data_IF_678611454914
#
_entry.id   IF_678611454914
#
_cell.length_a   1.000
_cell.length_b   1.000
_cell.length_c   1.000
_cell.angle_alpha   90.00
_cell.angle_beta   90.00
_cell.angle_gamma   90.00
#
_symmetry.space_group_name_H-M   'P 1'
#
loop_
_entity.id
_entity.type
_entity.pdbx_description
1 polymer ?
#
# COMPACT_ATOMS: atom_id res chain seq x y z
N UNK A 1 20.02 -67.83 20.69
CA UNK A 1 20.27 -66.73 21.10
C UNK A 1 19.44 -65.45 20.00
N UNK A 2 17.99 -65.84 20.87
CA UNK A 2 17.05 -64.39 19.72
C UNK A 2 17.56 -63.17 20.26
N UNK A 3 17.55 -61.99 19.07
CA UNK A 3 16.68 -61.03 19.56
C UNK A 3 16.60 -60.37 17.95
N UNK A 4 15.36 -60.33 17.75
CA UNK A 4 13.96 -59.72 17.00
C UNK A 4 14.70 -57.63 17.53
N UNK A 5 14.69 -57.12 16.17
CA UNK A 5 14.68 -55.54 16.30
C UNK A 5 13.56 -55.12 15.63
N UNK A 6 12.45 -54.93 16.74
CA UNK A 6 11.00 -54.05 15.71
C UNK A 6 11.20 -52.96 15.09
N UNK A 7 10.54 -52.60 14.34
CA UNK A 7 10.59 -50.77 13.68
C UNK A 7 9.46 -50.46 14.55
N UNK A 8 9.48 -49.25 15.38
CA UNK A 8 8.55 -48.58 15.40
C UNK A 8 8.17 -47.44 15.09
N UNK A 9 7.49 -47.33 14.20
CA UNK A 9 6.85 -45.87 14.19
C UNK A 9 5.79 -45.42 15.41
N UNK A 10 6.21 -44.17 15.33
CA UNK A 10 5.79 -43.22 17.07
C UNK A 10 5.61 -41.95 15.98
N UNK A 11 4.73 -41.11 15.13
CA UNK A 11 3.61 -40.82 15.32
C UNK A 11 3.84 -39.52 15.91
N UNK A 12 3.07 -38.33 15.54
CA UNK A 12 3.17 -36.71 15.99
C UNK A 12 2.79 -36.46 17.37
N UNK A 13 3.77 -36.23 17.87
CA UNK A 13 3.36 -35.32 19.04
C UNK A 13 3.58 -34.22 19.05
N UNK A 14 1.76 -33.92 19.06
CA UNK A 14 1.40 -32.22 19.73
C UNK A 14 2.22 -32.36 21.16
N UNK A 15 2.79 -31.20 21.08
CA UNK A 15 3.53 -31.07 22.73
C UNK A 15 2.49 -29.75 23.33
N UNK A 16 1.19 -30.05 24.19
CA UNK A 16 0.42 -29.06 25.16
C UNK A 16 1.38 -28.49 26.14
N UNK A 17 1.71 -27.57 26.25
CA UNK A 17 2.38 -26.81 26.91
C UNK A 17 2.06 -27.10 28.65
N UNK A 18 2.59 -27.63 29.72
CA UNK A 18 1.86 -27.68 31.16
C UNK A 18 2.32 -26.52 31.96
N UNK A 19 1.66 -26.13 32.09
CA UNK A 19 1.72 -24.55 32.64
C UNK A 19 1.56 -24.75 34.44
N UNK A 20 3.16 -25.63 34.84
CA UNK A 20 2.93 -25.61 36.16
C UNK A 20 3.59 -23.73 36.85
N UNK A 21 2.81 -23.21 38.04
CA UNK A 21 2.44 -21.76 38.09
C UNK A 21 3.61 -21.64 39.03
N UNK A 22 4.52 -22.38 39.26
CA UNK A 22 5.80 -22.33 40.49
C UNK A 22 6.80 -21.90 40.28
N UNK A 23 7.25 -21.92 39.04
CA UNK A 23 8.68 -20.93 39.01
C UNK A 23 8.68 -20.58 37.42
N UNK A 24 8.68 -19.26 37.57
CA UNK A 24 8.66 -18.35 36.12
C UNK A 24 9.80 -18.94 34.87
N UNK A 25 10.22 -20.03 34.99
CA UNK A 25 10.91 -20.28 34.22
C UNK A 25 10.46 -20.97 32.81
N UNK A 26 10.72 -20.05 31.68
CA UNK A 26 9.85 -20.20 30.48
C UNK A 26 11.06 -21.04 29.50
N UNK A 27 10.86 -22.64 29.28
CA UNK A 27 11.98 -23.03 28.44
C UNK A 27 12.01 -22.83 26.92
N UNK A 28 12.72 -22.20 26.67
CA UNK A 28 12.49 -22.01 24.92
C UNK A 28 13.38 -23.08 24.02
N UNK A 29 12.30 -23.50 22.99
CA UNK A 29 12.84 -24.65 21.99
C UNK A 29 12.71 -23.79 20.91
N UNK A 30 14.54 -24.09 20.55
CA UNK A 30 14.82 -23.47 19.10
C UNK A 30 15.06 -24.66 17.93
N UNK A 31 14.32 -24.63 17.48
CA UNK A 31 14.30 -24.91 15.97
C UNK A 31 14.71 -24.64 14.78
N UNK A 32 16.02 -24.94 14.61
CA UNK A 32 16.79 -24.43 13.42
C UNK A 32 16.92 -25.74 12.18
N UNK A 33 15.73 -25.29 11.57
CA UNK A 33 15.59 -26.13 10.41
C UNK A 33 16.47 -25.27 9.56
N UNK A 34 17.43 -26.56 8.93
CA UNK A 34 18.32 -26.09 7.32
C UNK A 34 18.09 -25.83 6.35
N UNK A 35 16.82 -25.66 6.02
CA UNK A 35 15.95 -25.96 4.90
C UNK A 35 15.50 -24.24 4.58
N UNK A 36 16.28 -23.43 3.58
CA UNK A 36 16.61 -22.45 3.21
C UNK A 36 15.31 -21.50 3.01
N UNK A 37 14.84 -21.24 4.06
CA UNK A 37 13.52 -21.01 3.75
C UNK A 37 13.44 -19.51 3.01
N UNK A 38 12.42 -18.59 2.46
CA UNK A 38 12.81 -17.88 1.19
C UNK A 38 13.00 -16.42 2.24
N UNK A 39 14.53 -16.07 1.37
CA UNK A 39 14.81 -15.29 1.85
C UNK A 39 13.92 -13.96 2.16
N UNK A 40 13.42 -13.33 3.00
CA UNK A 40 12.55 -12.09 3.11
C UNK A 40 12.92 -11.16 2.24
N UNK A 41 12.17 -10.31 1.63
CA UNK A 41 12.29 -9.17 0.48
C UNK A 41 13.32 -8.15 1.95
N UNK A 42 14.34 -7.62 1.06
CA UNK A 42 14.81 -6.47 2.00
C UNK A 42 14.14 -5.38 2.73
N UNK A 43 13.16 -5.13 1.73
CA UNK A 43 12.24 -4.43 1.68
C UNK A 43 10.35 -4.82 2.61
N UNK A 44 11.02 -5.59 3.64
CA UNK A 44 9.92 -6.25 4.42
C UNK A 44 9.03 -5.54 4.95
N UNK A 45 9.54 -4.35 6.11
CA UNK A 45 9.20 -3.50 6.72
C UNK A 45 9.08 -2.34 5.55
N UNK A 46 8.09 -1.69 5.21
CA UNK A 46 7.54 -1.00 4.27
C UNK A 46 6.10 -0.15 4.36
N UNK A 47 5.85 1.28 3.93
CA UNK A 47 5.55 1.86 4.13
C UNK A 47 4.40 2.37 3.27
N UNK A 48 3.43 3.45 4.20
CA UNK A 48 2.36 3.98 2.82
C UNK A 48 1.91 5.39 3.16
N UNK A 49 1.93 5.71 2.46
CA UNK A 49 1.26 7.18 2.58
C UNK A 49 -0.34 7.43 2.03
N UNK A 50 -1.44 7.49 3.25
CA UNK A 50 -2.81 7.52 2.48
C UNK A 50 -2.70 8.64 1.29
N UNK A 51 -3.33 7.87 0.19
CA UNK A 51 -3.63 9.10 -0.78
C UNK A 51 -4.78 10.51 -0.48
N UNK A 52 -5.80 10.19 0.42
CA UNK A 52 -5.81 11.26 1.20
C UNK A 52 -5.35 12.57 1.50
N UNK A 53 -4.25 12.04 1.69
CA UNK A 53 -3.31 13.05 1.76
C UNK A 53 -3.33 14.70 0.53
N UNK A 54 -3.43 13.94 -0.55
CA UNK A 54 -3.84 14.56 -1.85
C UNK A 54 -4.94 15.05 -2.07
N UNK A 55 -6.17 14.67 -1.48
CA UNK A 55 -7.69 15.49 -1.07
C UNK A 55 -7.38 17.03 -1.22
N UNK A 56 -6.48 17.47 -0.88
CA UNK A 56 -6.38 19.20 -1.36
C UNK A 56 -4.88 19.01 -1.05
N UNK A 57 -3.88 19.09 -2.34
CA UNK A 57 -2.97 18.91 -3.14
C UNK A 57 -1.85 19.44 -2.23
N UNK A 58 -2.02 20.67 -1.84
CA UNK A 58 -1.09 21.57 -1.20
C UNK A 58 -0.48 20.77 0.15
N UNK A 59 -1.06 20.14 1.09
CA UNK A 59 -0.60 19.05 1.53
C UNK A 59 0.88 18.06 1.60
N UNK A 60 0.65 17.51 0.22
CA UNK A 60 1.16 16.60 -0.08
C UNK A 60 2.89 17.55 -0.04
N UNK A 61 2.81 18.91 -0.23
CA UNK A 61 4.16 19.94 0.08
C UNK A 61 4.86 19.16 1.68
N UNK A 62 4.02 18.80 2.84
CA UNK A 62 4.64 18.22 3.49
C UNK A 62 5.79 17.20 3.52
N UNK A 63 5.79 16.13 2.56
CA UNK A 63 6.75 15.36 1.97
C UNK A 63 8.25 16.38 1.68
N UNK A 64 8.33 17.67 1.56
CA UNK A 64 9.26 18.23 1.13
C UNK A 64 10.13 18.23 3.18
N UNK A 65 9.46 18.12 4.48
CA UNK A 65 9.60 18.38 5.33
C UNK A 65 11.25 17.37 5.42
N UNK A 66 12.47 18.16 6.29
CA UNK A 66 13.82 17.75 6.33
C UNK A 66 13.49 16.51 6.90
N UNK A 67 12.29 16.54 8.32
CA UNK A 67 12.20 15.80 9.52
C UNK A 67 11.80 14.54 8.97
N UNK A 68 10.66 14.73 8.03
CA UNK A 68 10.06 13.57 7.73
C UNK A 68 11.36 12.97 6.59
N UNK A 69 11.78 13.31 5.91
CA UNK A 69 13.10 12.65 5.00
C UNK A 69 14.17 12.17 5.87
N UNK A 70 14.90 13.03 7.32
CA UNK A 70 15.30 12.06 7.90
C UNK A 70 14.83 10.69 8.32
N UNK A 71 13.52 11.21 9.03
CA UNK A 71 12.86 9.57 9.76
C UNK A 71 12.47 8.20 8.46
N UNK A 72 12.40 8.54 7.34
CA UNK A 72 11.90 7.91 6.23
C UNK A 72 13.39 7.39 5.59
N UNK A 73 14.24 7.79 5.70
CA UNK A 73 15.93 7.13 5.73
C UNK A 73 16.69 6.03 6.12
N UNK A 74 15.86 6.53 7.66
CA UNK A 74 16.10 4.99 8.37
C UNK A 74 15.24 3.85 8.18
N UNK A 75 14.18 3.95 7.78
CA UNK A 75 13.85 2.82 7.29
C UNK A 75 13.98 1.96 5.66
N UNK A 76 15.61 2.66 5.21
CA UNK A 76 15.44 2.52 4.03
C UNK A 76 16.36 0.61 4.43
N UNK A 77 16.16 0.21 3.39
CA UNK A 77 15.45 0.31 2.05
C UNK A 77 13.87 -0.09 2.15
N UNK A 78 12.87 0.23 1.72
CA UNK A 78 11.93 0.01 1.76
C UNK A 78 10.75 0.50 0.44
N UNK A 79 9.60 -0.30 0.41
CA UNK A 79 8.41 0.25 -0.24
C UNK A 79 7.75 1.65 0.54
N UNK A 80 7.62 2.64 -0.59
CA UNK A 80 6.11 3.77 0.01
C UNK A 80 5.39 3.35 -1.55
N UNK A 81 3.99 3.19 -0.35
CA UNK A 81 2.86 2.96 -1.01
C UNK A 81 1.97 4.31 -0.58
N UNK A 82 1.82 4.58 -2.42
CA UNK A 82 0.90 6.09 -2.75
C UNK A 82 -0.60 5.07 -2.73
N UNK A 83 -1.41 4.69 -1.80
CA UNK A 83 -2.63 4.28 -2.08
C UNK A 83 -3.47 4.71 -0.79
N UNK A 84 -4.45 3.23 -0.94
CA UNK A 84 -5.78 4.00 0.48
C UNK A 84 -7.00 4.35 -0.37
N UNK A 85 -8.34 4.39 0.10
CA UNK A 85 -9.48 4.77 -0.36
C UNK A 85 -9.35 5.94 -1.10
N UNK A 86 -8.91 6.98 -1.09
CA UNK A 86 -8.90 8.10 -2.00
C UNK A 86 -8.36 7.75 -3.13
N UNK A 87 -7.23 6.35 -3.62
CA UNK A 87 -6.70 6.60 -4.81
C UNK A 87 -7.67 5.96 -5.66
N UNK A 88 -8.92 5.89 -5.66
CA UNK A 88 -10.02 5.69 -6.97
C UNK A 88 -11.14 6.76 -6.92
N UNK A 89 -10.24 7.70 -6.66
CA UNK A 89 -11.25 9.09 -6.39
C UNK A 89 -10.15 10.39 -6.70
N UNK A 90 -8.85 9.38 -7.14
CA UNK A 90 -7.41 10.99 -7.88
C UNK A 90 -7.88 10.82 -9.38
N UNK A 91 -7.88 11.85 -9.62
CA UNK A 91 -8.13 12.54 -11.39
C UNK A 91 -6.37 13.02 -11.59
N UNK A 92 -5.25 12.79 -12.44
CA UNK A 92 -4.40 13.06 -12.52
C UNK A 92 -4.97 14.37 -13.88
N UNK A 93 -4.09 15.63 -13.80
CA UNK A 93 -4.35 16.68 -14.62
C UNK A 93 -3.32 16.97 -14.53
N UNK A 94 -2.04 17.21 -15.82
CA UNK A 94 -1.13 17.97 -16.24
C UNK A 94 -1.08 19.09 -16.67
N UNK A 95 -2.49 19.88 -16.89
CA UNK A 95 -2.55 20.85 -16.87
C UNK A 95 -3.16 22.09 -15.85
N UNK A 96 -3.45 21.69 -15.12
CA UNK A 96 -3.72 21.90 -13.87
C UNK A 96 -2.27 22.73 -13.10
N UNK A 97 -2.41 23.65 -12.69
CA UNK A 97 -1.68 24.78 -12.13
C UNK A 97 -1.44 24.30 -10.78
N UNK A 98 -0.26 24.57 -9.98
CA UNK A 98 0.06 24.08 -8.67
C UNK A 98 -0.24 24.84 -8.09
N UNK A 99 -0.81 23.98 -6.95
CA UNK A 99 -0.73 25.35 -5.30
C UNK A 99 0.07 26.88 -4.86
N UNK A 100 -0.12 27.12 -4.20
CA UNK A 100 0.72 28.75 -4.10
C UNK A 100 1.80 27.68 -3.10
N UNK A 101 1.60 27.10 -2.28
CA UNK A 101 2.86 26.41 -1.22
C UNK A 101 3.37 25.41 -1.78
N UNK A 102 3.09 24.55 -3.23
CA UNK A 102 3.71 23.87 -3.94
C UNK A 102 4.70 24.74 -4.81
N UNK A 103 4.14 25.72 -5.44
CA UNK A 103 4.76 27.02 -5.93
C UNK A 103 6.24 27.62 -5.18
N UNK A 104 5.80 28.18 -3.81
CA UNK A 104 6.70 28.76 -2.57
C UNK A 104 8.10 27.40 -2.72
N UNK A 105 7.54 26.37 -3.10
CA UNK A 105 8.40 24.95 -2.68
C UNK A 105 9.05 24.69 -3.74
N UNK A 106 8.78 25.10 -4.80
CA UNK A 106 9.52 24.80 -6.47
C UNK A 106 10.57 26.08 -6.49
N UNK A 107 9.71 27.31 -6.69
CA UNK A 107 10.82 28.66 -6.55
C UNK A 107 11.73 28.85 -5.93
N UNK A 108 12.10 28.20 -5.04
CA UNK A 108 13.17 28.40 -3.53
C UNK A 108 14.40 27.19 -4.49
N UNK A 109 13.34 26.28 -5.18
CA UNK A 109 14.71 25.28 -5.41
C UNK A 109 15.35 25.60 -7.11
N UNK A 110 14.73 26.04 -7.88
CA UNK A 110 14.43 26.68 -9.20
C UNK A 110 16.33 27.38 -9.06
N UNK A 111 16.23 28.29 -7.91
CA UNK A 111 16.89 29.21 -7.54
C UNK A 111 17.84 28.65 -6.72
N UNK A 112 17.89 27.34 -6.30
CA UNK A 112 19.24 27.02 -5.37
C UNK A 112 19.87 25.93 -5.93
N UNK A 113 21.06 26.31 -6.48
CA UNK A 113 22.18 25.04 -7.18
C UNK A 113 22.28 23.97 -6.37
N UNK A 114 22.15 23.41 -6.06
CA UNK A 114 21.83 21.80 -5.26
C UNK A 114 21.24 20.90 -5.63
N UNK A 115 21.77 19.60 -4.84
CA UNK A 115 21.08 18.44 -4.72
C UNK A 115 19.39 18.46 -5.10
N UNK A 116 19.03 18.21 -5.89
CA UNK A 116 17.32 17.85 -5.57
C UNK A 116 16.72 17.38 -4.01
N UNK A 117 17.43 16.50 -3.17
CA UNK A 117 17.62 15.42 -2.43
C UNK A 117 18.03 16.25 -0.82
N UNK A 118 19.10 17.19 -1.43
CA UNK A 118 19.56 17.85 -0.08
C UNK A 118 18.05 19.30 0.32
N UNK A 119 17.25 19.42 -0.66
CA UNK A 119 16.00 20.64 -0.85
C UNK A 119 14.85 20.41 0.45
N UNK A 120 14.45 21.53 1.04
CA UNK A 120 13.78 21.54 2.22
C UNK A 120 12.17 22.59 1.82
N UNK A 121 10.91 21.47 2.66
CA UNK A 121 10.29 22.72 2.18
C UNK A 121 10.15 23.93 3.19
N UNK A 122 9.91 25.45 2.98
CA UNK A 122 10.31 26.41 3.55
C UNK A 122 9.68 26.39 4.87
N UNK A 123 10.40 26.84 6.09
CA UNK A 123 9.52 26.82 7.39
C UNK A 123 8.15 27.67 7.65
N UNK A 124 8.55 28.75 6.72
CA UNK A 124 6.90 29.50 6.78
C UNK A 124 5.72 28.78 6.36
N UNK A 125 6.20 28.25 5.56
CA UNK A 125 5.10 27.08 4.58
C UNK A 125 4.71 25.78 5.17
N UNK A 126 5.77 25.53 5.90
CA UNK A 126 5.65 24.03 7.03
C UNK A 126 4.67 24.90 7.94
N UNK A 127 5.23 26.03 8.43
CA UNK A 127 4.00 26.27 9.69
C UNK A 127 2.62 26.76 9.08
N UNK A 128 2.48 26.74 8.21
CA UNK A 128 0.86 27.69 7.49
C UNK A 128 -0.07 26.39 7.43
N UNK A 129 1.45 25.60 7.06
CA UNK A 129 0.04 24.23 6.37
C UNK A 129 0.15 23.46 7.74
N UNK A 130 1.24 23.22 8.71
CA UNK A 130 0.64 22.35 10.07
C UNK A 130 -0.54 23.32 10.69
N UNK A 131 -0.66 24.68 10.59
CA UNK A 131 -1.42 25.28 11.44
C UNK A 131 -2.99 24.82 10.91
N UNK A 132 -3.51 24.81 9.51
CA UNK A 132 -4.31 24.15 9.34
C UNK A 132 -4.60 22.66 8.84
N UNK A 133 -3.64 22.13 9.17
CA UNK A 133 -3.87 20.57 9.14
C UNK A 133 -4.95 19.75 9.95
N UNK A 134 -4.95 20.16 11.29
CA UNK A 134 -6.20 19.52 12.26
C UNK A 134 -7.30 20.07 11.91
N UNK A 135 -7.48 20.72 10.94
CA UNK A 135 -8.49 21.25 10.27
C UNK A 135 -9.04 20.18 9.33
N UNK A 136 -8.31 19.76 8.04
CA UNK A 136 -8.36 19.16 7.30
C UNK A 136 -8.17 17.83 7.60
N UNK A 137 -7.28 17.49 8.53
CA UNK A 137 -7.25 15.76 9.17
C UNK A 137 -8.39 15.36 9.58
N UNK A 138 -8.98 16.30 10.30
CA UNK A 138 -11.15 16.19 10.64
C UNK A 138 -11.92 15.73 8.96
N UNK A 139 -11.46 16.90 8.05
CA UNK A 139 -12.51 16.48 7.17
C UNK A 139 -12.40 15.12 6.06
N UNK A 140 -10.79 14.68 6.34
CA UNK A 140 -10.78 13.69 6.09
C UNK A 140 -11.21 12.14 6.20
N UNK A 141 -11.00 12.66 8.41
CA UNK A 141 -11.74 11.04 8.97
C UNK A 141 -13.10 11.30 8.78
N UNK A 142 -13.63 12.62 8.35
CA UNK A 142 -15.29 12.62 8.10
C UNK A 142 -15.83 11.74 7.03
N UNK A 143 -14.81 12.45 5.72
CA UNK A 143 -15.10 11.25 4.77
C UNK A 143 -15.37 10.01 4.61
N UNK A 144 -13.83 9.47 5.26
CA UNK A 144 -14.21 7.98 5.94
C UNK A 144 -14.99 7.57 6.56
N UNK A 145 -15.50 8.04 7.78
CA UNK A 145 -17.00 7.82 8.56
C UNK A 145 -18.06 8.06 7.71
N UNK A 146 -18.21 9.03 6.70
CA UNK A 146 -19.16 9.03 6.18
C UNK A 146 -19.32 7.88 4.75
N UNK A 147 -18.32 7.41 4.00
CA UNK A 147 -18.26 6.85 2.78
C UNK A 147 -18.59 8.35 1.70
N UNK A 148 -18.19 9.07 2.11
CA UNK A 148 -19.28 10.24 0.84
C UNK A 148 -17.56 10.75 0.49
N UNK A 149 -16.65 10.36 -0.88
CA UNK A 149 -15.74 10.83 -1.71
C UNK A 149 -16.34 11.14 -2.00
N UNK A 150 -15.02 12.47 -2.55
CA UNK A 150 -15.23 13.52 -4.21
C UNK A 150 -13.86 13.40 -4.75
N UNK A 151 -14.32 13.44 -5.96
CA UNK A 151 -13.08 13.28 -7.07
C UNK A 151 -12.00 14.36 -6.83
N UNK A 152 -10.79 14.42 -6.50
CA UNK A 152 -10.24 15.25 -6.44
C UNK A 152 -8.96 15.18 -7.44
N UNK A 153 -8.31 16.37 -8.31
CA UNK A 153 -7.21 16.38 -9.10
C UNK A 153 -5.73 16.55 -8.42
N UNK A 154 -4.87 15.46 -8.66
CA UNK A 154 -3.58 15.76 -8.12
C UNK A 154 -2.58 16.54 -9.75
N UNK A 155 -1.59 16.90 -9.45
CA UNK A 155 -0.77 17.58 -10.36
C UNK A 155 0.30 16.59 -10.65
N UNK A 156 1.34 17.44 -11.64
CA UNK A 156 3.06 17.32 -11.86
C UNK A 156 3.14 17.33 -10.75
N UNK A 157 3.21 18.70 -10.18
CA UNK A 157 3.63 18.87 -8.77
C UNK A 157 3.64 17.52 -7.50
N UNK A 158 2.38 17.48 -7.61
CA UNK A 158 1.70 15.92 -6.55
C UNK A 158 3.10 14.68 -6.92
N UNK A 159 2.82 14.28 -7.95
CA UNK A 159 3.47 13.18 -8.71
C UNK A 159 5.02 13.35 -8.27
N UNK A 160 5.67 14.47 -8.30
CA UNK A 160 7.46 15.19 -8.67
C UNK A 160 7.41 15.08 -7.15
N UNK A 161 6.86 15.74 -6.08
CA UNK A 161 6.93 15.45 -4.90
C UNK A 161 6.93 14.14 -3.90
N UNK A 162 5.96 13.03 -4.67
CA UNK A 162 5.89 11.99 -3.90
C UNK A 162 6.96 10.99 -4.31
N UNK A 163 7.49 11.31 -5.72
CA UNK A 163 8.48 10.34 -6.44
C UNK A 163 9.88 10.63 -5.88
N UNK A 164 10.21 12.18 -5.58
CA UNK A 164 11.09 12.98 -4.70
C UNK A 164 11.09 12.61 -3.26
N UNK A 165 10.21 12.07 -2.65
CA UNK A 165 10.29 11.99 -1.47
C UNK A 165 10.76 10.13 -0.98
N UNK A 166 9.92 9.67 -1.69
CA UNK A 166 10.48 7.93 -1.86
C UNK A 166 12.19 8.01 -2.43
N UNK A 167 12.49 8.33 -3.34
CA UNK A 167 13.72 8.32 -4.19
C UNK A 167 14.89 8.94 -3.07
N UNK A 168 14.31 9.91 -2.78
CA UNK A 168 15.44 10.99 -1.68
C UNK A 168 15.86 10.26 -0.29
N UNK A 169 14.53 9.11 -0.12
CA UNK A 169 14.66 8.32 1.41
C UNK A 169 15.11 6.91 0.78
N UNK A 170 15.47 6.69 -0.01
CA UNK A 170 15.93 4.82 -0.26
C UNK A 170 14.93 4.62 -1.06
N UNK A 171 13.67 4.40 -0.61
CA UNK A 171 12.13 3.94 -0.94
C UNK A 171 12.01 3.84 -2.03
N UNK A 172 11.13 2.72 -2.73
CA UNK A 172 10.97 2.69 -3.96
C UNK A 172 8.87 3.01 -3.72
N UNK A 173 8.93 3.52 -4.46
CA UNK A 173 7.21 4.16 -4.51
C UNK A 173 6.44 3.03 -5.20
N UNK A 174 5.28 3.17 -4.93
CA UNK A 174 4.14 2.06 -5.49
C UNK A 174 3.05 3.30 -5.65
N UNK A 175 2.73 3.25 -6.75
CA UNK A 175 1.27 4.20 -6.76
C UNK A 175 0.28 3.60 -7.49
N UNK A 176 -0.61 3.74 -6.18
CA UNK A 176 -2.16 3.36 -6.82
C UNK A 176 -2.67 3.77 -7.51
N UNK A 177 -3.34 3.54 -8.99
CA UNK A 177 -4.21 4.07 -9.84
C UNK A 177 -5.68 3.82 -9.43
N UNK A 178 -6.77 4.91 -10.00
CA UNK A 178 -7.65 4.87 -9.78
C UNK A 178 -8.56 3.68 -10.49
N UNK A 179 -8.89 2.87 -10.17
CA UNK A 179 -9.93 1.68 -11.06
C UNK A 179 -11.73 2.07 -11.11
N UNK A 180 -11.58 2.87 -10.76
CA UNK A 180 -13.16 3.45 -10.92
C UNK A 180 -13.79 4.27 -11.61
N UNK A 181 -12.76 4.80 -12.66
CA UNK A 181 -12.66 4.97 -14.03
C UNK A 181 -13.58 4.27 -14.89
N UNK A 182 -14.62 4.15 -15.39
CA UNK A 182 -15.08 3.04 -15.86
C UNK A 182 -15.91 3.88 -17.45
N UNK A 183 -15.93 3.02 -18.57
CA UNK A 183 -16.60 3.05 -20.01
C UNK A 183 -17.34 1.39 -19.56
N UNK A 184 -18.47 1.73 -19.56
CA UNK A 184 -19.53 0.92 -18.74
C UNK A 184 -19.21 -0.18 -18.09
N UNK A 185 -18.59 -1.58 -18.30
CA UNK A 185 -18.38 -2.43 -16.95
C UNK A 185 -16.81 -2.57 -16.95
N UNK A 186 -15.77 -1.73 -18.45
CA UNK A 186 -14.29 -1.74 -18.57
C UNK A 186 -13.48 -0.66 -17.44
N UNK A 187 -12.63 -0.86 -17.28
CA UNK A 187 -11.62 0.53 -16.86
C UNK A 187 -11.32 1.22 -18.01
N UNK A 188 -11.45 2.72 -17.85
CA UNK A 188 -10.75 3.25 -18.61
C UNK A 188 -9.36 4.16 -18.02
N UNK A 189 -8.42 3.44 -19.11
CA UNK A 189 -7.25 3.54 -18.95
C UNK A 189 -6.21 5.25 -18.94
N UNK A 190 -7.54 5.67 -19.92
CA UNK A 190 -6.88 7.38 -20.18
C UNK A 190 -6.40 8.34 -19.38
N UNK A 191 -6.96 8.14 -18.11
CA UNK A 191 -5.94 9.07 -17.00
C UNK A 191 -4.76 8.29 -16.34
N UNK A 192 -4.75 6.96 -16.00
CA UNK A 192 -3.93 6.58 -16.23
C UNK A 192 -2.71 6.59 -16.75
N UNK A 193 -2.93 6.77 -18.15
CA UNK A 193 -2.00 7.03 -19.57
C UNK A 193 -1.42 8.36 -19.12
N UNK A 194 -2.34 9.31 -18.90
CA UNK A 194 -1.33 11.10 -18.92
C UNK A 194 -0.37 10.69 -17.84
N UNK A 195 -0.74 10.09 -16.54
CA UNK A 195 0.30 10.31 -15.43
C UNK A 195 1.56 8.82 -15.68
N UNK A 196 1.38 7.81 -16.56
CA UNK A 196 2.36 7.08 -16.73
C UNK A 196 3.39 8.20 -18.32
N UNK A 197 2.55 8.49 -18.82
CA UNK A 197 2.94 8.97 -19.73
C UNK A 197 4.15 10.58 -19.52
N UNK A 198 3.62 11.06 -18.21
CA UNK A 198 4.39 12.01 -16.99
C UNK A 198 5.51 11.14 -16.75
N UNK A 199 5.55 10.05 -15.96
CA UNK A 199 6.14 9.33 -15.21
C UNK A 199 7.34 8.94 -15.64
N UNK A 200 6.96 8.77 -17.28
CA UNK A 200 7.85 7.97 -18.30
C UNK A 200 8.90 8.76 -18.60
N UNK A 201 8.39 10.33 -19.56
CA UNK A 201 9.18 11.30 -19.55
C UNK A 201 10.16 11.91 -18.37
N UNK A 202 9.38 11.76 -17.26
CA UNK A 202 10.33 12.32 -16.13
C UNK A 202 11.31 11.26 -15.75
N UNK A 203 11.12 10.48 -17.07
CA UNK A 203 12.53 8.92 -16.13
C UNK A 203 12.13 8.49 -14.65
N UNK A 204 10.75 7.99 -14.49
CA UNK A 204 10.82 7.98 -12.99
C UNK A 204 10.37 6.80 -12.59
N UNK A 205 10.94 5.94 -11.84
CA UNK A 205 11.37 4.16 -11.80
C UNK A 205 10.52 4.03 -10.56
N UNK A 206 9.07 3.60 -10.39
CA UNK A 206 8.13 3.27 -9.67
C UNK A 206 7.59 1.66 -9.91
N UNK A 207 7.06 1.24 -9.16
CA UNK A 207 5.38 0.14 -10.14
C UNK A 207 4.44 0.94 -9.33
N UNK A 208 3.13 -0.08 -9.47
CA UNK A 208 1.68 0.39 -9.87
C UNK A 208 0.95 -0.48 -9.09
N UNK A 209 -0.29 -0.11 -8.46
CA UNK A 209 -1.27 -1.00 -8.43
C UNK A 209 -2.61 -0.14 -8.95
N UNK A 210 -3.13 -0.64 -9.23
CA UNK A 210 -5.01 -0.37 -9.87
C UNK A 210 -6.44 -0.74 -8.57
N UNK A 211 -6.67 0.34 -8.12
CA UNK A 211 -7.92 -0.07 -7.13
C UNK A 211 -7.15 0.03 -6.01
N UNK A 212 -7.87 0.37 -4.69
CA UNK A 212 -8.03 0.02 -3.44
C UNK A 212 -8.77 -0.53 -2.60
N UNK A 213 -9.12 -1.66 -1.98
CA UNK A 213 -10.42 -2.63 -1.56
C UNK A 213 -11.56 -2.79 -2.34
N UNK A 214 -11.32 -3.15 -3.87
CA UNK A 214 -12.49 -3.53 -4.81
C UNK A 214 -13.61 -4.44 -4.23
N UNK A 215 -13.36 -4.87 -3.03
CA UNK A 215 -14.38 -5.90 -2.19
C UNK A 215 -15.37 -4.89 -1.54
N UNK A 216 -15.19 -3.46 -1.25
CA UNK A 216 -15.94 -2.30 -0.97
C UNK A 216 -16.48 -0.97 -1.91
N UNK A 217 -15.94 -1.63 -2.83
CA UNK A 217 -16.52 -0.17 -4.34
C UNK A 217 -18.02 0.04 -4.10
N UNK A 218 -18.85 -0.90 -3.96
CA UNK A 218 -20.41 -0.78 -4.45
C UNK A 218 -20.84 0.27 -2.92
N UNK A 219 -20.08 -0.30 -2.27
CA UNK A 219 -20.27 1.27 -0.63
C UNK A 219 -19.82 2.48 -0.59
N UNK A 220 -18.93 2.27 -1.47
CA UNK A 220 -18.16 3.84 -1.53
C UNK A 220 -18.47 4.43 -2.87
N UNK A 221 -18.62 4.09 -3.73
CA UNK A 221 -18.72 4.72 -5.31
C UNK A 221 -20.44 4.61 -5.65
N UNK A 222 -21.22 3.65 -5.40
CA UNK A 222 -22.44 2.69 -5.82
C UNK A 222 -21.59 1.78 -7.05
N UNK A 223 -20.92 1.75 -7.64
CA UNK A 223 -20.13 0.67 -8.59
C UNK A 223 -19.78 -0.43 -8.00
N UNK A 224 -20.39 -1.51 -8.85
CA UNK A 224 -19.66 -2.60 -8.47
C UNK A 224 -18.66 -3.19 -9.52
N UNK A 225 -17.70 -4.27 -8.93
CA UNK A 225 -16.54 -4.20 -10.04
C UNK A 225 -15.93 -5.98 -9.04
N UNK A 226 -16.59 -6.80 -10.27
CA UNK A 226 -15.92 -8.68 -9.66
C UNK A 226 -15.04 -8.62 -9.93
N UNK A 227 -14.51 -9.43 -9.07
CA UNK A 227 -12.89 -10.36 -9.48
C UNK A 227 -12.17 -10.58 -10.95
N UNK A 228 -13.60 -11.16 -11.76
CA UNK A 228 -13.27 -11.61 -12.94
C UNK A 228 -12.61 -10.48 -14.04
N UNK A 229 -13.80 -9.27 -13.98
CA UNK A 229 -13.40 -7.93 -14.75
C UNK A 229 -12.37 -7.05 -14.37
N UNK A 230 -12.35 -7.53 -13.12
CA UNK A 230 -10.98 -6.24 -12.26
C UNK A 230 -9.63 -6.59 -12.50
N UNK A 231 -9.54 -8.01 -13.43
CA UNK A 231 -8.29 -9.16 -13.25
C UNK A 231 -8.16 -8.67 -15.16
N UNK A 232 -9.21 -8.60 -15.93
CA UNK A 232 -8.95 -7.98 -17.20
C UNK A 232 -8.71 -6.79 -17.10
N UNK A 233 -9.30 -5.66 -16.05
CA UNK A 233 -8.59 -4.58 -16.36
C UNK A 233 -7.01 -4.58 -15.93
N UNK A 234 -6.35 -5.20 -15.42
CA UNK A 234 -4.92 -5.65 -14.79
C UNK A 234 -4.09 -5.94 -15.73
N UNK A 235 -5.16 -6.97 -16.66
CA UNK A 235 -4.51 -7.27 -17.95
C UNK A 235 -4.16 -5.92 -18.79
N UNK A 236 -4.95 -5.31 -19.07
CA UNK A 236 -5.47 -4.04 -19.74
C UNK A 236 -4.08 -3.00 -19.06
N UNK A 237 -3.99 -2.86 -17.78
CA UNK A 237 -2.75 -2.35 -17.44
C UNK A 237 -1.45 -2.46 -17.71
N UNK A 238 -1.48 -3.77 -17.96
CA UNK A 238 -0.04 -4.72 -17.80
C UNK A 238 0.19 -4.32 -18.84
N UNK A 239 -0.35 -4.56 -20.39
CA UNK A 239 -0.82 -4.25 -21.97
C UNK A 239 0.03 -2.71 -21.99
N UNK A 240 -0.55 -2.03 -21.16
CA UNK A 240 -0.50 -0.64 -21.17
C UNK A 240 0.94 0.14 -20.94
N UNK A 241 1.38 -1.02 -20.09
CA UNK A 241 3.19 -0.60 -18.76
C UNK A 241 3.95 -1.06 -20.07
N UNK A 242 3.50 -2.60 -20.86
CA UNK A 242 4.62 -2.62 -21.76
C UNK A 242 5.17 -2.23 -22.74
N UNK A 243 4.21 -0.86 -23.20
CA UNK A 243 4.69 -0.48 -24.18
C UNK A 243 5.41 0.62 -23.95
N UNK A 244 6.03 0.64 -22.87
CA UNK A 244 7.05 1.85 -21.92
C UNK A 244 8.49 1.02 -21.63
N UNK A 245 9.72 1.03 -22.81
CA UNK A 245 10.61 0.13 -22.18
C UNK A 245 10.95 -0.01 -20.77
N UNK A 246 11.16 1.03 -20.06
CA UNK A 246 11.51 1.13 -18.39
C UNK A 246 10.23 0.57 -17.59
N UNK A 247 9.30 0.68 -18.06
CA UNK A 247 8.23 -0.28 -16.93
C UNK A 247 7.35 -1.39 -17.63
N UNK A 248 8.09 -1.91 -18.80
CA UNK A 248 7.72 -3.51 -19.08
C UNK A 248 8.33 -4.57 -18.27
N UNK A 249 8.97 -3.71 -16.67
CA UNK A 249 9.82 -4.81 -15.81
C UNK A 249 9.39 -3.98 -14.84
N UNK A 250 8.13 -2.89 -14.78
CA UNK A 250 7.88 -2.67 -13.57
C UNK A 250 7.67 -3.36 -12.64
N UNK A 251 7.08 -3.22 -11.50
CA UNK A 251 6.31 -3.63 -10.24
C UNK A 251 4.55 -3.39 -10.42
N UNK A 252 3.82 -4.57 -10.61
CA UNK A 252 2.27 -4.32 -10.43
C UNK A 252 2.06 -5.36 -9.26
N UNK A 253 1.12 -4.63 -9.06
CA UNK A 253 0.70 -5.36 -7.44
C UNK A 253 -1.06 -5.31 -7.28
N UNK A 254 -1.50 -6.36 -7.03
CA UNK A 254 -3.05 -6.12 -6.25
C UNK A 254 -3.30 -8.13 -6.10
N UNK A 255 -4.70 -7.75 -6.09
CA UNK A 255 -5.95 -6.73 -6.37
C UNK A 255 -6.12 -5.45 -5.39
N UNK A 256 -4.97 -5.80 -3.95
CA UNK A 256 -5.53 -4.66 -3.09
C UNK A 256 -7.16 -5.09 -1.85
N UNK A 257 -7.36 -6.20 -1.88
CA UNK A 257 -8.45 -6.64 -1.60
C UNK A 257 -8.31 -6.23 0.35
N UNK A 258 -9.43 -6.36 1.11
CA UNK A 258 -9.74 -5.91 1.93
C UNK A 258 -9.52 -7.48 3.17
N UNK A 259 -9.79 -7.39 4.29
CA UNK A 259 -9.72 -8.63 5.04
C UNK A 259 -10.02 -10.04 4.35
N UNK A 260 -9.63 -11.41 4.55
CA UNK A 260 -10.38 -12.03 3.32
C UNK A 260 -11.36 -12.93 4.33
N UNK A 261 -12.96 -12.01 4.65
CA UNK A 261 -13.75 -12.35 4.49
C UNK A 261 -14.72 -12.95 3.26
N UNK A 262 -15.56 -13.24 3.19
CA UNK A 262 -16.50 -14.16 2.07
C UNK A 262 -16.27 -13.18 0.48
N UNK A 263 -16.86 -12.19 0.79
CA UNK A 263 -16.87 -11.22 -0.07
C UNK A 263 -14.90 -11.05 -0.91
N UNK A 264 -14.29 -11.00 -0.26
CA UNK A 264 -13.08 -10.52 -0.63
C UNK A 264 -12.35 -11.64 -0.96
N UNK A 265 -12.63 -12.86 -0.10
CA UNK A 265 -11.88 -14.39 -0.86
C UNK A 265 -12.43 -14.75 -2.45
N UNK A 266 -13.90 -14.59 -2.60
CA UNK A 266 -14.51 -14.33 -4.09
C UNK A 266 -14.06 -13.50 -4.94
N UNK A 267 -13.71 -12.13 -4.15
CA UNK A 267 -13.29 -11.55 -5.45
C UNK A 267 -11.57 -11.74 -5.87
N UNK A 268 -10.85 -11.94 -4.84
CA UNK A 268 -9.39 -12.33 -5.08
C UNK A 268 -9.52 -14.03 -5.58
N UNK A 269 -10.15 -14.82 -5.55
CA UNK A 269 -10.56 -15.83 -6.35
C UNK A 269 -10.46 -15.78 -7.79
N UNK A 270 -11.45 -15.07 -8.11
CA UNK A 270 -12.25 -15.05 -9.10
C UNK A 270 -11.35 -13.84 -9.91
N UNK A 271 -10.58 -12.73 -9.52
CA UNK A 271 -9.54 -12.10 -10.17
C UNK A 271 -8.29 -12.75 -10.39
N UNK A 272 -7.87 -13.60 -9.66
CA UNK A 272 -6.33 -14.59 -9.65
C UNK A 272 -6.62 -15.07 -10.99
N UNK A 273 -7.98 -15.88 -11.40
CA UNK A 273 -8.08 -16.66 -12.53
C UNK A 273 -7.88 -15.76 -13.96
N UNK A 274 -8.43 -14.65 -14.12
CA UNK A 274 -7.85 -13.50 -15.10
C UNK A 274 -6.60 -12.61 -14.96
N UNK A 275 -6.66 -12.12 -13.69
CA UNK A 275 -5.18 -11.19 -13.53
C UNK A 275 -3.92 -11.82 -12.87
N UNK A 276 -3.97 -12.74 -12.73
CA UNK A 276 -3.05 -13.60 -11.74
C UNK A 276 -1.68 -13.53 -12.44
N UNK A 277 -1.50 -14.01 -13.37
CA UNK A 277 -0.22 -13.85 -14.23
C UNK A 277 0.43 -12.61 -14.14
N UNK A 278 0.00 -11.44 -14.32
CA UNK A 278 0.06 -10.14 -14.55
C UNK A 278 0.33 -9.42 -13.52
N UNK A 279 0.59 -9.99 -11.84
CA UNK A 279 0.69 -9.27 -11.08
C UNK A 279 2.47 -9.89 -10.50
N UNK A 280 3.38 -9.22 -9.72
CA UNK A 280 4.22 -9.54 -9.34
C UNK A 280 4.20 -9.96 -8.01
N UNK A 281 3.09 -9.38 -7.27
CA UNK A 281 2.65 -9.72 -5.50
C UNK A 281 0.93 -9.83 -5.62
N UNK A 282 0.34 -10.68 -4.78
CA UNK A 282 -0.84 -10.55 -4.54
C UNK A 282 -0.74 -9.60 -3.37
N UNK A 283 -1.45 -8.37 -2.99
CA UNK A 283 -1.59 -7.56 -2.01
C UNK A 283 -3.05 -7.90 -1.45
N UNK A 284 -2.92 -7.88 -0.09
CA UNK A 284 -4.56 -7.87 0.87
C UNK A 284 -4.24 -6.36 2.21
N UNK A 285 -5.44 -6.55 2.87
CA UNK A 285 -4.81 -5.22 4.01
C UNK A 285 -5.97 -6.51 5.37
N UNK A 286 -4.97 -5.82 6.39
CA UNK A 286 -5.22 -6.48 7.62
C UNK A 286 -5.62 -5.29 8.91
N UNK A 287 -6.04 -5.30 9.29
CA UNK A 287 -6.68 -4.71 10.69
C UNK A 287 -7.05 -5.06 11.98
N UNK A 288 -6.14 -5.56 12.44
CA UNK A 288 -6.83 -5.79 13.76
C UNK A 288 -8.33 -5.61 14.83
N UNK A 289 -8.36 -4.07 14.94
CA UNK A 289 -9.64 -4.41 15.63
C UNK A 289 -9.77 -2.38 14.80
N UNK A 290 -11.75 -2.48 15.47
CA UNK A 290 -12.03 -0.98 14.75
C UNK A 290 -11.48 -0.25 16.11
N UNK A 291 -10.86 0.75 15.08
CA UNK A 291 -10.87 2.21 15.98
C UNK A 291 -11.72 2.76 16.72
N UNK A 292 -12.94 2.50 16.41
CA UNK A 292 -13.85 3.45 17.05
C UNK A 292 -14.25 2.37 18.63
N UNK A 293 -13.89 1.54 18.90
CA UNK A 293 -14.35 0.52 19.64
C UNK A 293 -13.59 -0.09 20.33
N UNK A 294 -12.19 -0.20 20.02
CA UNK A 294 -10.74 -0.49 20.10
C UNK A 294 -10.97 -0.04 21.83
N UNK A 295 -10.38 -0.93 22.94
CA UNK A 295 -9.51 -0.65 24.32
C UNK A 295 -8.41 -0.68 24.51
N UNK A 296 -7.67 -0.42 25.54
CA UNK A 296 -6.32 -0.34 25.88
C UNK A 296 -6.23 -2.39 25.84
N UNK A 297 -7.24 -2.78 26.38
CA UNK A 297 -6.91 -4.37 26.33
C UNK A 297 -6.68 -4.75 25.47
N UNK A 298 -7.87 -4.57 24.24
CA UNK A 298 -7.51 -5.25 23.16
C UNK A 298 -5.96 -5.45 22.12
N UNK A 299 -5.16 -4.26 22.81
CA UNK A 299 -3.91 -4.13 22.29
C UNK A 299 -3.14 -4.71 22.65
N UNK A 300 -2.87 -5.74 23.98
CA UNK A 300 -1.91 -6.63 24.21
C UNK A 300 -3.05 -8.33 24.56
N UNK A 301 -4.06 -8.06 23.74
CA UNK A 301 -4.52 -9.47 23.85
C UNK A 301 -3.83 -10.54 23.03
N UNK A 302 -3.68 -11.35 23.56
CA UNK A 302 -2.90 -12.98 22.81
C UNK A 302 -4.34 -12.95 21.59
N UNK A 303 -5.51 -13.23 22.09
CA UNK A 303 -6.83 -13.53 21.05
C UNK A 303 -6.77 -13.12 19.90
N UNK A 304 -6.57 -11.24 20.39
CA UNK A 304 -7.09 -10.42 19.36
C UNK A 304 -5.73 -10.48 17.69
N UNK A 305 -4.04 -10.98 18.28
CA UNK A 305 -2.49 -11.01 17.66
C UNK A 305 -2.95 -12.40 16.74
N UNK A 306 -3.71 -13.10 17.49
CA UNK A 306 -3.94 -14.75 16.91
C UNK A 306 -4.70 -14.85 15.79
N UNK A 307 -5.47 -13.58 15.98
CA UNK A 307 -6.50 -13.08 14.73
C UNK A 307 -5.71 -13.35 12.74
N UNK A 308 -4.46 -12.68 13.23
CA UNK A 308 -3.60 -12.60 11.94
C UNK A 308 -3.40 -14.23 11.29
N UNK A 309 -3.11 -14.88 12.15
CA UNK A 309 -2.64 -16.35 11.64
C UNK A 309 -3.45 -16.73 10.42
N UNK A 310 -4.81 -17.35 10.78
CA UNK A 310 -6.03 -17.86 10.27
C UNK A 310 -6.21 -16.99 8.57
N UNK A 311 -6.12 -15.60 9.15
CA UNK A 311 -6.67 -14.62 7.48
C UNK A 311 -5.31 -15.06 6.50
N UNK A 312 -3.81 -15.05 6.94
CA UNK A 312 -2.84 -15.54 6.30
C UNK A 312 -3.16 -16.72 5.41
N UNK A 313 -3.43 -17.90 6.59
CA UNK A 313 -3.71 -18.81 6.14
C UNK A 313 -5.05 -18.74 4.83
N UNK A 314 -6.00 -18.20 5.41
CA UNK A 314 -7.32 -18.44 4.17
C UNK A 314 -6.76 -17.65 2.86
N UNK A 315 -5.68 -16.46 2.90
CA UNK A 315 -5.19 -15.62 1.67
C UNK A 315 -4.29 -17.36 0.89
N UNK A 316 -3.56 -17.55 1.75
CA UNK A 316 -2.39 -18.52 0.86
C UNK A 316 -3.58 -20.24 0.25
N UNK A 317 -4.39 -20.61 0.85
CA UNK A 317 -5.93 -21.51 0.17
C UNK A 317 -6.21 -20.39 -1.09
N UNK A 318 -6.57 -19.27 -1.09
CA UNK A 318 -6.76 -18.76 -2.67
C UNK A 318 -6.38 -18.94 -3.56
N UNK A 319 -4.54 -18.40 -3.07
CA UNK A 319 -3.92 -17.98 -4.36
C UNK A 319 -3.21 -19.46 -4.84
#
# INVERSE_FOLDING_TARGET
MYLTACFILLADVLFTADCSPENGTVELKLELKTSTRSSLNPRFLSLTVDASLASEPKYVAFLGSQKLMTLTRGLSPAYLRFGGTKSDFLLFDPSKNRSQEENIFWDVQTNKAGNLCDQTLPPDVEHTLRSHWPSQERLILKETFWNKYRNTTITKSTVDLLYRFANCSGLHLIFGLNALLRKGNEWSSSNAKLLIDYCYFKKYNLSWELGNEPNSFRKKSGIYVNGYQLGKDFVSLHDLLSKYPSYKNSGLFGPDTGQPKTKSQNLLRSFLQTGGQTINSVTWHHYYINGRTATIEDFISSNVLDTLAPEIQTVLQVC
#
